data_IF_627634915109
#
_entry.id   IF_627634915109
#
_cell.length_a   1.000
_cell.length_b   1.000
_cell.length_c   1.000
_cell.angle_alpha   90.00
_cell.angle_beta   90.00
_cell.angle_gamma   90.00
#
_symmetry.space_group_name_H-M   'P 1'
#
loop_
_entity.id
_entity.type
_entity.pdbx_description
1 polymer ?
#
# COMPACT_ATOMS: atom_id res chain seq x y z
N UNK A 1 17.09 -27.00 -0.65
CA UNK A 1 15.26 -26.24 -1.10
C UNK A 1 15.84 -24.71 -1.12
N UNK A 2 15.04 -24.08 -2.25
CA UNK A 2 15.81 -23.03 -2.41
C UNK A 2 14.51 -21.85 -1.99
N UNK A 3 15.07 -20.74 -0.81
CA UNK A 3 13.83 -19.69 -0.15
C UNK A 3 12.83 -19.08 -0.89
N UNK A 4 12.98 -19.05 -2.33
CA UNK A 4 11.79 -18.56 -3.19
C UNK A 4 10.90 -19.20 -3.65
N UNK A 5 11.14 -20.80 -3.37
CA UNK A 5 10.24 -21.80 -3.51
C UNK A 5 9.23 -22.06 -2.50
N UNK A 6 9.56 -21.69 -1.58
CA UNK A 6 9.04 -22.39 -0.32
C UNK A 6 8.08 -20.23 0.02
N UNK A 7 8.61 -19.18 -0.15
CA UNK A 7 7.88 -18.47 -0.19
C UNK A 7 6.46 -18.26 -1.58
N UNK A 8 6.79 -18.57 -2.32
CA UNK A 8 5.62 -18.89 -3.97
C UNK A 8 4.90 -20.10 -2.92
N UNK A 9 4.45 -20.81 -2.54
CA UNK A 9 4.35 -21.66 -2.26
C UNK A 9 3.10 -20.71 -0.77
N UNK A 10 4.02 -20.69 0.28
CA UNK A 10 3.22 -19.87 1.25
C UNK A 10 2.25 -19.48 0.58
N UNK A 11 2.48 -18.48 -0.16
CA UNK A 11 1.36 -17.41 -0.98
C UNK A 11 0.42 -17.81 -1.97
N UNK A 12 0.56 -19.04 -2.58
CA UNK A 12 0.09 -19.94 -3.34
C UNK A 12 -1.23 -20.41 -2.35
N UNK A 13 -0.64 -20.81 -1.22
CA UNK A 13 -1.44 -21.41 -0.16
C UNK A 13 -2.36 -20.54 0.56
N UNK A 14 -2.17 -19.18 0.60
CA UNK A 14 -2.87 -18.35 1.52
C UNK A 14 -3.85 -18.18 0.29
N UNK A 15 -4.02 -17.85 -1.20
CA UNK A 15 -4.57 -17.14 -1.87
C UNK A 15 -5.66 -18.49 -2.12
N UNK A 16 -5.47 -19.86 -2.41
CA UNK A 16 -6.70 -20.59 -2.41
C UNK A 16 -7.15 -20.74 -1.09
N UNK A 17 -7.09 -20.37 -0.12
CA UNK A 17 -8.10 -20.55 1.09
C UNK A 17 -8.88 -18.95 1.00
N UNK A 18 -8.62 -17.54 0.35
CA UNK A 18 -9.15 -16.24 0.69
C UNK A 18 -10.54 -16.38 -0.03
N UNK A 19 -11.16 -17.12 -0.56
CA UNK A 19 -12.95 -17.47 -1.01
C UNK A 19 -13.41 -18.22 0.38
N UNK A 20 -12.73 -18.94 0.89
CA UNK A 20 -13.53 -20.34 1.95
C UNK A 20 -13.15 -19.68 3.32
N UNK A 21 -11.67 -19.68 3.50
CA UNK A 21 -11.42 -19.19 4.74
C UNK A 21 -10.19 -18.33 4.66
N UNK A 22 -10.57 -16.69 4.55
CA UNK A 22 -10.25 -15.68 5.14
C UNK A 22 -9.04 -15.52 5.99
N UNK A 23 -9.41 -16.16 7.26
CA UNK A 23 -8.95 -16.12 8.72
C UNK A 23 -7.62 -16.87 8.33
N UNK A 24 -7.69 -18.45 7.78
CA UNK A 24 -6.54 -18.90 7.70
C UNK A 24 -5.64 -18.34 6.32
N UNK A 25 -6.24 -17.73 5.50
CA UNK A 25 -5.40 -17.28 4.60
C UNK A 25 -4.61 -16.03 5.43
N UNK A 26 -4.80 -15.36 6.15
CA UNK A 26 -4.12 -14.11 6.69
C UNK A 26 -3.35 -14.90 7.88
N UNK A 27 -3.55 -15.98 8.12
CA UNK A 27 -2.24 -16.55 9.33
C UNK A 27 -1.32 -17.60 8.54
N UNK A 28 -1.89 -18.20 7.19
CA UNK A 28 -0.72 -18.29 6.22
C UNK A 28 0.28 -17.17 6.33
N UNK A 29 0.01 -16.22 5.77
CA UNK A 29 0.69 -14.63 5.25
C UNK A 29 1.11 -14.38 6.56
N UNK A 30 0.61 -14.09 7.61
CA UNK A 30 1.24 -13.94 8.96
C UNK A 30 2.85 -15.13 9.27
N UNK A 31 2.35 -16.14 8.95
CA UNK A 31 3.69 -17.13 9.08
C UNK A 31 4.68 -16.86 8.22
N UNK A 32 4.22 -16.57 6.89
CA UNK A 32 4.88 -16.59 5.69
C UNK A 32 6.22 -14.96 5.91
N UNK A 33 5.32 -14.08 6.28
CA UNK A 33 6.06 -12.95 7.00
C UNK A 33 7.30 -13.10 8.44
N UNK A 34 6.65 -14.20 8.90
CA UNK A 34 7.53 -14.21 9.99
C UNK A 34 8.76 -14.95 9.41
N UNK A 35 8.78 -16.10 8.59
CA UNK A 35 9.58 -16.91 8.45
C UNK A 35 10.20 -16.03 7.03
N UNK A 36 10.10 -14.86 6.12
CA UNK A 36 10.51 -14.09 5.29
C UNK A 36 10.05 -12.87 4.86
N UNK A 37 10.40 -11.93 6.29
CA UNK A 37 10.16 -11.08 6.09
C UNK A 37 10.41 -9.65 5.72
N UNK A 38 11.66 -9.78 4.48
CA UNK A 38 11.98 -9.22 3.39
C UNK A 38 11.36 -9.69 1.96
N UNK A 39 10.69 -10.50 1.91
CA UNK A 39 10.12 -11.18 0.92
C UNK A 39 9.14 -10.22 0.21
N UNK A 40 8.97 -9.62 -0.89
CA UNK A 40 8.28 -8.85 -1.51
C UNK A 40 6.79 -9.26 -1.78
N UNK A 41 6.62 -10.40 -2.47
CA UNK A 41 5.50 -11.00 -2.82
C UNK A 41 4.61 -11.69 -1.38
N UNK A 42 5.13 -11.48 -0.44
CA UNK A 42 4.27 -11.95 0.80
C UNK A 42 3.48 -10.71 1.11
N UNK A 43 4.45 -9.62 1.59
CA UNK A 43 4.02 -8.49 1.73
C UNK A 43 3.11 -7.66 0.83
N UNK A 44 3.48 -7.92 -0.53
CA UNK A 44 2.36 -7.65 -1.86
C UNK A 44 0.93 -8.06 -1.37
N UNK A 45 0.93 -9.53 -1.14
CA UNK A 45 -0.22 -10.46 -1.01
C UNK A 45 -1.00 -9.19 0.22
N UNK A 46 -0.39 -9.43 1.24
CA UNK A 46 -1.18 -8.90 2.61
C UNK A 46 -1.92 -7.65 2.43
N UNK A 47 -0.99 -6.92 1.59
CA UNK A 47 -1.65 -5.47 0.65
C UNK A 47 -2.85 -6.16 0.10
N UNK A 48 -2.81 -7.18 -1.14
CA UNK A 48 -4.03 -7.15 -1.74
C UNK A 48 -5.02 -7.81 -1.04
N UNK A 49 -5.17 -8.56 -0.59
CA UNK A 49 -5.64 -9.28 0.40
C UNK A 49 -6.51 -7.87 1.01
N UNK A 50 -6.10 -7.33 1.56
CA UNK A 50 -6.79 -6.67 3.08
C UNK A 50 -7.67 -5.52 2.23
N UNK A 51 -6.73 -4.76 0.66
CA UNK A 51 -7.44 -3.87 0.01
C UNK A 51 -8.68 -4.34 -0.82
N UNK A 52 -8.88 -5.96 -1.53
CA UNK A 52 -9.70 -6.33 -1.78
C UNK A 52 -10.62 -6.87 -0.68
N UNK A 53 -9.98 -7.20 0.34
CA UNK A 53 -11.76 -7.01 1.88
C UNK A 53 -11.94 -5.84 2.07
N UNK A 54 -11.72 -4.73 1.93
CA UNK A 54 -12.06 -3.13 1.56
C UNK A 54 -11.43 -2.87 3.33
N UNK A 55 -10.45 -3.17 3.46
CA UNK A 55 -10.15 -2.93 4.99
C UNK A 55 -8.85 -2.17 4.97
N UNK A 56 -9.74 -0.80 4.70
CA UNK A 56 -9.07 0.59 4.47
C UNK A 56 -7.40 1.40 5.29
N UNK A 57 -7.36 0.55 6.73
CA UNK A 57 -7.10 1.40 7.15
C UNK A 57 -5.56 0.10 7.50
N UNK A 58 -5.69 -1.16 7.59
CA UNK A 58 -4.90 -1.92 6.95
C UNK A 58 -3.67 -2.19 6.10
N UNK A 59 -4.78 -1.88 4.74
CA UNK A 59 -4.44 -2.33 3.60
C UNK A 59 -3.75 -0.46 3.04
N UNK A 60 -3.93 0.31 4.06
CA UNK A 60 -2.77 1.65 3.61
C UNK A 60 -1.78 1.62 4.86
N UNK A 61 -1.82 1.00 5.99
CA UNK A 61 -0.14 0.82 6.43
C UNK A 61 0.50 -0.54 6.10
N UNK A 62 0.26 -1.25 5.01
CA UNK A 62 0.55 -2.15 4.52
C UNK A 62 1.34 -1.48 3.30
N UNK A 63 0.47 -1.11 2.58
CA UNK A 63 0.99 -0.35 1.27
C UNK A 63 1.90 0.67 1.85
N UNK A 64 1.95 1.34 2.89
CA UNK A 64 2.94 2.04 3.40
C UNK A 64 4.24 1.63 3.96
N UNK A 65 4.32 0.16 4.49
CA UNK A 65 5.63 -0.34 5.01
C UNK A 65 6.28 -1.08 3.18
N UNK A 66 5.41 -1.23 2.56
CA UNK A 66 5.72 -1.80 1.42
C UNK A 66 6.76 -0.78 0.15
N UNK A 67 6.11 0.62 0.38
CA UNK A 67 6.41 1.55 -0.22
C UNK A 67 7.97 1.77 0.40
N UNK A 68 7.72 2.09 1.78
CA UNK A 68 9.34 2.34 2.41
C UNK A 68 10.67 0.82 2.38
N UNK A 69 10.43 -0.19 2.26
CA UNK A 69 10.84 -1.29 1.94
C UNK A 69 11.57 -1.60 0.77
N UNK A 70 10.08 -1.26 -0.20
CA UNK A 70 10.63 -1.78 -1.80
C UNK A 70 10.76 -0.47 -3.01
N UNK A 71 11.04 0.43 -2.25
CA UNK A 71 10.67 1.85 -3.23
C UNK A 71 11.00 1.39 -4.83
N UNK A 72 11.52 0.03 -5.41
CA UNK A 72 12.00 0.10 -6.45
C UNK A 72 11.28 -1.24 -7.20
N UNK A 73 10.34 -1.43 -6.58
CA UNK A 73 9.15 -1.90 -6.87
C UNK A 73 7.94 -1.60 -8.34
N UNK A 74 7.76 -1.46 -9.12
CA UNK A 74 7.12 -0.77 -10.42
C UNK A 74 5.64 -0.48 -9.85
N UNK A 75 4.70 -2.01 -9.77
CA UNK A 75 3.72 -1.71 -9.06
C UNK A 75 3.18 -0.87 -8.10
N UNK A 76 4.06 -1.05 -6.65
CA UNK A 76 4.28 -0.17 -5.60
C UNK A 76 4.05 1.56 -6.21
N UNK A 77 4.85 2.00 -7.19
CA UNK A 77 4.21 3.59 -8.02
C UNK A 77 3.24 3.28 -8.43
N UNK A 78 2.43 2.03 -9.32
CA UNK A 78 1.03 2.05 -9.79
C UNK A 78 0.15 2.73 -8.66
N UNK A 79 0.25 1.57 -7.58
CA UNK A 79 -0.84 2.10 -6.52
C UNK A 79 -0.81 3.53 -6.10
N UNK A 80 0.50 4.04 -5.82
CA UNK A 80 0.44 4.98 -5.58
C UNK A 80 0.04 6.47 -6.52
N UNK A 81 0.02 6.34 -7.94
CA UNK A 81 0.00 6.86 -8.84
C UNK A 81 -1.58 6.84 -8.47
N UNK A 82 -2.76 5.53 -8.90
CA UNK A 82 -4.09 5.35 -8.76
C UNK A 82 -4.59 5.94 -7.62
N UNK A 83 -4.03 5.95 -6.60
CA UNK A 83 -4.59 6.59 -5.09
C UNK A 83 -4.60 8.48 -5.37
N UNK A 84 -3.55 8.78 -6.30
CA UNK A 84 -3.28 10.20 -6.67
C UNK A 84 -4.51 10.62 -7.58
N UNK A 85 -4.65 9.76 -8.47
CA UNK A 85 -5.44 10.00 -9.19
C UNK A 85 -6.95 10.32 -8.82
N UNK A 86 -7.27 8.98 -7.84
CA UNK A 86 -8.59 9.10 -7.40
C UNK A 86 -8.15 10.13 -6.33
N UNK A 87 -7.76 10.87 -5.51
CA UNK A 87 -7.62 11.29 -4.59
C UNK A 87 -7.83 13.08 -5.54
N UNK A 88 -7.12 12.79 -6.49
CA UNK A 88 -7.07 14.29 -7.51
C UNK A 88 -8.98 14.73 -7.93
N UNK A 89 -9.57 13.39 -8.69
CA UNK A 89 -10.91 13.60 -9.08
C UNK A 89 -11.69 13.75 -8.02
N UNK A 90 -11.66 13.76 -6.91
CA UNK A 90 -12.75 14.05 -5.92
C UNK A 90 -13.79 12.51 -5.94
N UNK A 91 -13.54 11.72 -6.96
CA UNK A 91 -14.15 10.64 -6.57
C UNK A 91 -15.15 10.26 -5.02
N UNK A 92 -16.46 10.41 -5.26
CA UNK A 92 -16.86 9.83 -4.22
C UNK A 92 -16.88 8.18 -4.12
N UNK A 93 -16.26 7.26 -4.62
CA UNK A 93 -15.79 6.23 -5.11
C UNK A 93 -15.22 5.73 -4.07
N UNK A 94 -15.71 4.55 -3.46
CA UNK A 94 -15.12 3.97 -2.27
C UNK A 94 -13.67 3.35 -2.72
N UNK A 95 -13.14 3.31 -3.20
CA UNK A 95 -11.82 3.16 -3.68
C UNK A 95 -11.20 4.84 -3.50
N UNK A 96 -11.79 5.88 -3.52
CA UNK A 96 -10.97 7.05 -2.95
C UNK A 96 -11.13 7.39 -1.60
N UNK A 97 -12.05 6.75 -0.47
CA UNK A 97 -12.38 6.71 0.42
C UNK A 97 -10.95 6.07 1.19
N UNK A 98 -10.70 4.64 0.76
CA UNK A 98 -9.20 4.47 1.07
C UNK A 98 -8.33 5.43 0.99
N UNK A 99 -7.82 6.81 0.86
CA UNK A 99 -7.28 7.45 0.42
C UNK A 99 -7.13 8.91 1.11
N UNK A 100 -8.10 8.95 1.90
CA UNK A 100 -8.50 10.06 2.96
C UNK A 100 -8.04 10.08 4.11
N UNK A 101 -6.99 8.54 4.49
CA UNK A 101 -6.79 8.27 6.14
C UNK A 101 -5.43 9.12 6.45
N UNK A 102 -4.70 9.21 7.58
CA UNK A 102 -3.64 9.85 8.01
C UNK A 102 -2.38 9.04 7.50
N UNK A 103 -2.64 7.78 7.42
CA UNK A 103 -1.42 6.61 7.07
C UNK A 103 -0.98 7.18 5.42
N UNK A 104 -1.90 7.35 4.69
CA UNK A 104 -2.02 7.57 3.39
C UNK A 104 -1.57 9.19 2.92
N UNK A 105 -1.54 10.30 3.49
CA UNK A 105 -1.14 11.46 3.88
C UNK A 105 0.38 11.36 3.93
N UNK A 106 0.94 10.63 5.11
CA UNK A 106 2.45 10.32 5.35
C UNK A 106 2.72 9.58 3.89
N UNK A 107 2.19 8.44 3.42
CA UNK A 107 2.62 7.88 2.08
C UNK A 107 2.81 8.93 0.94
N UNK A 108 2.22 9.74 0.31
CA UNK A 108 1.93 10.66 -0.67
C UNK A 108 3.21 11.73 -0.19
N UNK A 109 3.06 12.30 1.72
CA UNK A 109 4.25 13.04 1.67
C UNK A 109 5.90 12.52 1.46
N UNK A 110 6.06 11.12 1.54
CA UNK A 110 6.94 10.11 1.38
C UNK A 110 7.41 10.02 -0.23
N UNK A 111 6.17 9.77 -0.65
CA UNK A 111 6.14 9.44 -2.44
C UNK A 111 7.08 11.19 -2.86
N UNK A 112 6.54 12.23 -2.47
CA UNK A 112 6.67 12.98 -3.18
C UNK A 112 8.25 13.69 -3.06
N UNK A 113 8.70 13.17 -1.58
CA UNK A 113 10.28 13.41 -1.07
C UNK A 113 10.91 12.40 -2.19
N UNK A 114 10.68 11.58 -2.56
CA UNK A 114 11.34 10.60 -3.42
C UNK A 114 11.20 10.37 -5.16
N UNK A 115 9.77 11.16 -5.16
CA UNK A 115 9.98 11.63 -6.71
C UNK A 115 10.68 12.43 -7.47
N UNK A 116 11.72 12.10 -8.38
CA UNK A 116 12.89 13.25 -9.14
C UNK A 116 12.31 14.00 -9.78
N UNK A 117 11.08 13.81 -10.28
CA UNK A 117 10.28 14.59 -10.99
C UNK A 117 9.81 16.06 -10.79
N UNK A 118 10.13 17.15 -10.84
CA UNK A 118 9.77 18.58 -10.08
C UNK A 118 8.36 18.81 -10.26
N UNK A 119 7.91 18.49 -11.82
CA UNK A 119 6.10 18.84 -11.85
C UNK A 119 5.44 17.79 -11.03
N UNK A 120 5.94 15.95 -11.03
CA UNK A 120 4.55 15.55 -10.28
C UNK A 120 5.16 16.07 -8.76
N UNK A 121 6.25 16.02 -8.12
CA UNK A 121 6.40 16.77 -6.91
C UNK A 121 5.49 17.78 -6.62
N UNK A 122 5.75 18.69 -7.23
CA UNK A 122 4.68 19.95 -7.41
C UNK A 122 2.93 19.82 -7.22
N UNK A 123 2.81 18.94 -8.24
CA UNK A 123 1.56 18.59 -8.00
C UNK A 123 0.84 17.40 -6.94
N UNK A 124 1.70 16.86 -6.20
CA UNK A 124 1.66 15.85 -5.06
C UNK A 124 1.15 16.95 -4.30
N UNK A 125 2.38 17.80 -4.04
CA UNK A 125 2.74 18.66 -2.61
C UNK A 125 0.96 19.60 -2.77
N UNK A 126 0.76 20.17 -3.67
CA UNK A 126 -0.55 20.50 -3.98
C UNK A 126 -1.92 19.58 -3.50
N UNK A 127 -1.90 18.57 -4.03
CA UNK A 127 -2.41 17.88 -3.49
C UNK A 127 -2.79 17.24 -2.07
N UNK A 128 -1.78 17.26 -1.45
CA UNK A 128 -1.88 17.28 0.07
C UNK A 128 -1.94 18.62 1.04
N UNK A 129 -1.64 19.65 0.25
CA UNK A 129 -2.60 20.61 1.17
C UNK A 129 -3.86 21.05 1.10
N UNK A 130 -3.94 20.24 -0.77
CA UNK A 130 -6.17 20.79 -0.67
C UNK A 130 -6.80 19.89 -0.15
N UNK A 131 -5.94 18.58 0.55
CA UNK A 131 -6.97 17.38 1.20
C UNK A 131 -6.56 16.86 2.42
N UNK A 132 -5.27 17.28 2.75
CA UNK A 132 -4.87 17.40 4.23
C UNK A 132 -4.54 18.57 4.64
N UNK A 133 -5.50 19.81 4.91
CA UNK A 133 -5.07 20.74 5.43
C UNK A 133 -4.02 21.48 6.61
N UNK A 134 -4.38 19.98 7.56
CA UNK A 134 -3.71 19.88 8.97
C UNK A 134 -2.70 19.17 9.26
N UNK A 135 -2.16 18.55 8.32
CA UNK A 135 -1.00 18.32 7.93
C UNK A 135 0.11 18.94 7.69
N UNK A 136 -0.40 20.29 6.86
CA UNK A 136 0.44 21.73 6.94
C UNK A 136 1.18 21.94 8.46
N UNK A 137 -0.11 22.19 8.99
CA UNK A 137 0.41 23.09 10.15
C UNK A 137 1.41 22.33 11.16
N UNK A 138 2.14 21.11 10.86
CA UNK A 138 3.13 20.19 12.00
C UNK A 138 4.41 20.56 11.03
N UNK A 139 4.46 21.46 9.85
CA UNK A 139 5.62 21.13 8.87
C UNK A 139 5.85 22.61 7.79
N UNK A 140 5.03 23.65 8.51
CA UNK A 140 5.21 25.07 7.91
C UNK A 140 5.89 25.93 8.92
#
# INVERSE_FOLDING_TARGET
>A
MSAQGDCEFLVKRARELVPDDPWAAKAWLITARTLYPADFNIQYEMYIIERNAERTSSAGRLLYDIFINFPEQPVVWREISLITAALRNDSQDKHAQFLKGPVQCQMLLKATEQCFNTLEKAEMHLLLLKRFPESVVQHG
#
